data_IF_784278256329
#
_entry.id   IF_784278256329
#
_cell.length_a   1.000
_cell.length_b   1.000
_cell.length_c   1.000
_cell.angle_alpha   90.00
_cell.angle_beta   90.00
_cell.angle_gamma   90.00
#
_symmetry.space_group_name_H-M   'P 1'
#
loop_
_entity.id
_entity.type
_entity.pdbx_description
1 polymer ?
#
# COMPACT_ATOMS: atom_id res chain seq x y z
N UNK A 1 0.25 6.28 14.34
CA UNK A 1 -0.78 6.64 13.76
C UNK A 1 -0.29 6.57 12.58
N UNK A 2 -1.03 5.45 12.02
CA UNK A 2 -0.88 4.98 10.69
C UNK A 2 -1.90 5.76 9.78
N UNK A 3 -0.98 6.77 9.11
CA UNK A 3 -1.63 8.15 7.90
C UNK A 3 -1.00 7.19 6.24
N UNK A 4 -1.25 8.30 5.39
CA UNK A 4 -1.64 7.72 4.28
C UNK A 4 -0.09 7.87 4.02
N UNK A 5 0.55 8.91 4.36
CA UNK A 5 1.95 9.41 3.77
C UNK A 5 3.29 8.01 4.53
N UNK A 6 3.01 7.49 5.39
CA UNK A 6 3.51 6.38 5.84
C UNK A 6 3.54 5.06 5.10
N UNK A 7 2.22 4.83 4.60
CA UNK A 7 2.27 4.18 3.65
C UNK A 7 2.50 4.16 2.17
N UNK A 8 2.29 5.69 1.60
CA UNK A 8 3.08 5.53 0.80
C UNK A 8 4.46 5.41 0.81
N UNK A 9 4.95 6.15 1.91
CA UNK A 9 6.63 5.77 1.93
C UNK A 9 7.22 4.09 2.04
N UNK A 10 6.46 3.30 2.67
CA UNK A 10 7.18 2.07 2.43
C UNK A 10 6.58 1.29 1.41
N UNK A 11 5.59 1.83 0.84
CA UNK A 11 5.08 1.03 -0.61
C UNK A 11 5.81 1.59 -2.36
N UNK A 12 6.49 2.67 -1.64
CA UNK A 12 6.63 3.28 -2.94
C UNK A 12 8.16 2.61 -3.35
N UNK A 13 8.77 1.89 -2.44
CA UNK A 13 10.39 0.66 -2.53
C UNK A 13 9.87 -0.17 -4.12
N UNK A 14 8.72 -0.75 -3.53
CA UNK A 14 8.52 -1.74 -4.23
C UNK A 14 7.56 -1.41 -6.28
N UNK A 15 7.05 0.09 -6.23
CA UNK A 15 7.09 0.22 -7.49
C UNK A 15 5.85 1.66 -7.34
N UNK A 16 5.29 1.89 -8.04
CA UNK A 16 4.26 3.29 -8.22
C UNK A 16 2.81 3.23 -7.99
N UNK A 17 2.55 3.81 -6.84
CA UNK A 17 0.98 3.79 -5.67
C UNK A 17 0.16 4.35 -6.93
N UNK A 18 -0.90 4.31 -7.05
CA UNK A 18 -1.90 4.92 -7.94
C UNK A 18 -3.03 5.53 -6.46
N UNK A 19 -2.71 5.15 -5.69
CA UNK A 19 -4.57 4.97 -4.52
C UNK A 19 -3.87 4.39 -3.67
N UNK A 20 -4.16 5.35 -2.42
CA UNK A 20 -4.11 4.42 -0.90
C UNK A 20 -5.90 4.68 -0.75
N UNK A 21 -5.90 4.09 0.16
CA UNK A 21 -7.44 3.74 1.05
C UNK A 21 -7.83 3.42 2.26
N UNK A 22 -7.51 4.46 2.99
CA UNK A 22 -8.39 3.68 4.71
C UNK A 22 -9.20 3.28 4.46
N UNK A 23 -9.64 2.48 5.50
CA UNK A 23 -11.06 2.04 5.65
C UNK A 23 -11.69 1.97 6.41
N UNK A 24 -12.93 3.28 6.60
CA UNK A 24 -13.44 3.94 8.15
C UNK A 24 -13.82 3.14 8.72
N UNK A 25 -14.60 1.53 7.86
CA UNK A 25 -15.16 0.16 8.92
C UNK A 25 -14.14 -0.35 9.42
N UNK A 26 -12.88 -0.58 9.35
CA UNK A 26 -11.64 -1.44 9.80
C UNK A 26 -10.73 -0.49 9.54
N UNK A 27 -10.07 0.82 11.01
CA UNK A 27 -9.49 1.64 10.74
C UNK A 27 -7.69 0.93 11.32
N UNK A 28 -7.67 -0.47 11.03
CA UNK A 28 -6.51 -1.42 11.07
C UNK A 28 -6.12 -1.43 10.09
N UNK A 29 -6.59 -1.43 8.54
CA UNK A 29 -6.77 -1.91 7.03
C UNK A 29 -6.33 -0.91 6.22
N UNK A 30 -6.13 -1.06 5.33
CA UNK A 30 -5.82 0.11 4.21
C UNK A 30 -5.75 -0.62 2.91
N UNK A 31 -6.27 -0.59 1.95
CA UNK A 31 -6.30 -0.33 0.33
C UNK A 31 -4.97 0.29 -0.18
N UNK A 32 -4.00 -0.62 -0.96
CA UNK A 32 -2.91 -0.08 -1.37
C UNK A 32 -2.97 -0.38 -3.35
N UNK A 33 -3.17 0.40 -4.29
CA UNK A 33 -3.72 0.48 -5.55
C UNK A 33 -1.91 0.59 -6.30
N UNK A 34 -1.43 -0.62 -6.45
CA UNK A 34 0.21 -0.24 -7.42
C UNK A 34 -0.36 0.21 -8.90
N UNK A 35 0.11 0.19 -9.19
CA UNK A 35 0.49 0.27 -10.72
C UNK A 35 0.65 -0.70 -12.13
N UNK A 36 0.90 -1.68 -11.32
CA UNK A 36 0.64 -2.90 -12.25
C UNK A 36 0.55 -4.56 -10.93
N UNK A 37 0.33 -5.16 -11.76
CA UNK A 37 0.22 -6.39 -10.79
C UNK A 37 2.13 -7.19 -10.36
N UNK A 38 2.77 -6.67 -11.30
CA UNK A 38 3.84 -7.35 -10.54
C UNK A 38 4.24 -6.75 -9.29
N UNK A 39 4.24 -5.45 -9.51
CA UNK A 39 4.30 -4.45 -8.45
C UNK A 39 3.98 -5.04 -7.30
N UNK A 40 2.82 -4.94 -7.30
CA UNK A 40 1.80 -5.61 -6.18
C UNK A 40 2.25 -6.49 -5.82
N UNK A 41 2.57 -7.97 -6.63
CA UNK A 41 3.34 -9.27 -5.85
C UNK A 41 4.48 -9.10 -5.60
N UNK A 42 5.31 -8.05 -5.71
CA UNK A 42 6.51 -8.22 -5.01
C UNK A 42 6.36 -7.41 -3.89
N UNK A 43 5.40 -5.94 -3.75
CA UNK A 43 5.61 -6.09 -2.16
C UNK A 43 4.44 -6.75 -1.63
N UNK A 44 4.01 -7.94 -2.16
CA UNK A 44 3.06 -8.94 -1.01
C UNK A 44 4.43 -9.90 -0.73
N UNK A 45 5.31 -10.30 -1.78
CA UNK A 45 6.41 -10.69 -1.56
C UNK A 45 7.35 -10.46 -0.07
N UNK A 46 7.66 -9.42 -0.45
CA UNK A 46 8.54 -8.73 0.72
C UNK A 46 7.96 -8.34 1.86
N UNK A 47 7.00 -7.75 2.11
CA UNK A 47 6.17 -7.46 3.49
C UNK A 47 5.54 -8.64 3.97
N UNK A 48 5.28 -9.87 3.61
CA UNK A 48 4.81 -10.76 4.52
C UNK A 48 5.01 -11.37 5.42
#
# INVERSE_FOLDING_TARGET
KVDEDKLFNLFSIYGNIVRIKLLRNKPDHALIQMADGFQAEMAVHFLK
#
